data_IF_292481896541
#
_entry.id   IF_292481896541
#
_cell.length_a   1.000
_cell.length_b   1.000
_cell.length_c   1.000
_cell.angle_alpha   90.00
_cell.angle_beta   90.00
_cell.angle_gamma   90.00
#
_symmetry.space_group_name_H-M   'P 1'
#
loop_
_entity.id
_entity.type
_entity.pdbx_description
1 polymer ?
#
# COMPACT_ATOMS: atom_id res chain seq x y z
N UNK A 1 -10.94 6.69 14.25
CA UNK A 1 -10.15 6.55 13.44
C UNK A 1 -9.98 8.26 12.50
N UNK A 2 -8.65 8.45 12.35
CA UNK A 2 -8.23 10.05 11.87
C UNK A 2 -8.12 9.33 10.43
N UNK A 3 -7.67 10.90 9.62
CA UNK A 3 -7.80 10.89 8.09
C UNK A 3 -6.55 9.81 7.48
N UNK A 4 -5.37 10.07 8.53
CA UNK A 4 -3.91 9.23 8.01
C UNK A 4 -4.32 7.55 8.15
N UNK A 5 -4.96 6.96 9.32
CA UNK A 5 -5.19 5.57 9.45
C UNK A 5 -6.49 5.12 8.36
N UNK A 6 -7.43 6.12 7.89
CA UNK A 6 -7.95 5.97 7.02
C UNK A 6 -7.54 5.46 5.60
N UNK A 7 -6.40 6.70 5.60
CA UNK A 7 -5.90 6.72 3.79
C UNK A 7 -4.46 5.41 3.69
N UNK A 8 -4.28 5.01 5.43
CA UNK A 8 -3.18 3.59 5.16
C UNK A 8 -4.09 2.63 5.15
N UNK A 9 -5.13 2.57 5.48
CA UNK A 9 -6.17 1.07 5.52
C UNK A 9 -6.65 1.54 3.77
N UNK A 10 -6.67 2.14 3.28
CA UNK A 10 -7.11 2.05 1.95
C UNK A 10 -5.71 1.42 0.85
N UNK A 11 -5.01 1.70 1.21
CA UNK A 11 -3.39 1.61 0.44
C UNK A 11 -3.19 0.38 0.99
N UNK A 12 -3.18 -0.42 2.00
CA UNK A 12 -2.91 -1.64 2.34
C UNK A 12 -4.26 -2.26 1.77
N UNK A 13 -5.65 -2.21 1.98
CA UNK A 13 -6.99 -3.11 1.20
C UNK A 13 -6.75 -3.18 0.09
N UNK A 14 -6.59 -2.08 -0.75
CA UNK A 14 -6.36 -2.35 -2.61
C UNK A 14 -5.01 -2.68 -2.50
N UNK A 15 -3.99 -2.54 -2.43
CA UNK A 15 -2.54 -3.66 -2.59
C UNK A 15 -2.83 -5.20 -2.17
N UNK A 16 -3.39 -5.44 -1.18
CA UNK A 16 -3.35 -6.70 -0.40
C UNK A 16 -4.55 -7.32 -1.53
N UNK A 17 -5.46 -6.83 -2.04
CA UNK A 17 -6.70 -7.35 -2.98
C UNK A 17 -6.38 -7.40 -4.06
N UNK A 18 -4.60 -6.68 -4.77
CA UNK A 18 -4.52 -6.88 -6.29
C UNK A 18 -3.67 -8.17 -6.78
N UNK A 19 -4.31 -8.90 -7.66
CA UNK A 19 -3.87 -10.13 -7.88
C UNK A 19 -2.46 -10.66 -8.14
N UNK A 20 -2.00 -9.63 -8.87
CA UNK A 20 -0.22 -9.75 -8.43
C UNK A 20 0.29 -9.53 -7.34
N UNK A 21 -0.15 -8.95 -6.39
CA UNK A 21 0.10 -8.48 -4.84
C UNK A 21 1.21 -10.26 -4.54
N UNK A 22 2.06 -10.07 -3.73
CA UNK A 22 2.91 -11.02 -2.86
C UNK A 22 3.25 -10.69 -1.53
N UNK A 23 2.68 -11.22 -0.69
CA UNK A 23 2.75 -11.34 0.56
C UNK A 23 4.51 -11.43 0.65
N UNK A 24 5.49 -10.73 0.60
CA UNK A 24 6.84 -11.08 1.45
C UNK A 24 7.02 -11.33 2.93
N UNK A 25 6.44 -11.18 3.89
CA UNK A 25 6.34 -11.20 5.25
C UNK A 25 6.71 -12.72 5.43
N UNK A 26 8.46 -12.28 6.25
CA UNK A 26 8.77 -13.20 7.05
C UNK A 26 7.52 -13.95 8.32
N UNK A 27 7.78 -15.04 8.35
CA UNK A 27 6.93 -16.04 9.86
C UNK A 27 7.32 -15.13 10.53
N UNK A 28 8.32 -14.30 11.30
CA UNK A 28 8.39 -13.35 12.29
C UNK A 28 7.86 -11.97 11.90
N UNK A 29 7.69 -11.57 11.35
CA UNK A 29 6.91 -10.42 10.99
C UNK A 29 5.22 -10.38 11.07
N UNK A 30 5.02 -11.94 10.05
CA UNK A 30 3.83 -12.22 10.41
C UNK A 30 3.19 -12.55 11.60
N UNK A 31 4.58 -13.20 12.82
CA UNK A 31 3.76 -13.14 14.27
C UNK A 31 3.74 -12.12 15.43
N UNK A 32 4.57 -11.20 14.60
CA UNK A 32 4.96 -10.01 14.81
C UNK A 32 3.31 -8.89 14.93
N UNK A 33 2.61 -9.44 13.87
CA UNK A 33 1.30 -8.47 13.32
C UNK A 33 1.64 -7.54 12.37
N UNK A 34 2.94 -7.33 11.73
CA UNK A 34 3.31 -6.76 10.89
C UNK A 34 2.19 -6.30 9.39
N UNK A 35 1.34 -5.28 9.10
CA UNK A 35 1.28 -5.67 8.03
C UNK A 35 1.96 -5.77 6.62
N UNK A 36 0.78 -6.95 5.95
CA UNK A 36 1.47 -7.41 4.33
C UNK A 36 1.93 -6.52 3.54
N UNK A 37 1.64 -4.35 3.26
CA UNK A 37 1.51 -3.72 3.09
C UNK A 37 2.44 -2.91 3.66
N UNK A 38 3.57 -2.50 4.50
CA UNK A 38 4.13 -1.03 4.82
C UNK A 38 4.05 -0.15 4.55
N UNK A 39 2.98 0.96 4.91
CA UNK A 39 3.07 2.12 4.57
C UNK A 39 3.48 2.92 5.75
N UNK A 40 4.17 4.19 5.19
CA UNK A 40 4.95 5.03 5.91
C UNK A 40 4.43 6.40 5.51
N UNK A 41 4.83 7.56 6.29
CA UNK A 41 4.47 9.20 6.05
C UNK A 41 6.36 8.93 5.96
N UNK A 42 6.31 9.57 4.64
CA UNK A 42 7.36 10.06 4.19
C UNK A 42 7.67 11.67 4.02
N UNK A 43 6.36 12.08 4.31
CA UNK A 43 6.76 13.75 3.86
C UNK A 43 5.70 14.19 4.45
N UNK A 44 5.67 15.74 4.91
CA UNK A 44 4.82 16.56 5.97
C UNK A 44 4.86 18.01 5.29
N UNK A 45 4.24 18.23 3.59
CA UNK A 45 4.44 18.99 3.18
C UNK A 45 3.46 20.12 3.40
N UNK A 46 3.12 21.13 2.92
CA UNK A 46 2.56 22.46 3.35
C UNK A 46 1.28 22.17 2.89
N UNK A 47 0.44 21.33 2.02
CA UNK A 47 -0.52 21.38 1.45
C UNK A 47 -1.18 19.79 1.45
N UNK A 48 0.07 18.57 2.14
CA UNK A 48 -0.65 17.43 2.66
C UNK A 48 0.53 16.54 3.00
N UNK A 49 0.21 15.17 3.53
CA UNK A 49 0.69 14.26 3.64
C UNK A 49 1.02 13.16 3.02
N UNK A 50 2.75 12.84 1.85
CA UNK A 50 2.90 11.98 1.39
C UNK A 50 3.01 10.74 1.79
N UNK A 51 2.10 9.41 1.42
CA UNK A 51 2.30 8.57 2.02
C UNK A 51 2.67 7.32 0.83
N UNK A 52 3.69 6.38 1.47
CA UNK A 52 4.12 5.22 0.36
C UNK A 52 4.08 3.93 1.03
N UNK A 53 3.08 3.33 -0.42
CA UNK A 53 2.99 1.73 0.24
C UNK A 53 4.00 1.03 -0.39
N UNK A 54 5.12 0.16 -0.02
CA UNK A 54 5.63 -0.53 -0.26
C UNK A 54 4.90 -2.43 -0.46
N UNK A 55 4.75 -2.56 -1.95
CA UNK A 55 4.19 -3.65 -2.65
C UNK A 55 5.03 -4.44 -3.09
N UNK A 56 4.89 -5.95 -3.06
CA UNK A 56 5.85 -6.76 -3.82
C UNK A 56 4.89 -7.53 -5.28
N UNK A 57 5.69 -7.58 -6.32
CA UNK A 57 5.23 -8.71 -7.48
C UNK A 57 6.35 -9.49 -7.52
N UNK A 58 6.18 -10.68 -8.43
CA UNK A 58 6.72 -11.76 -8.72
C UNK A 58 8.32 -10.86 -9.69
N UNK A 59 7.87 -9.97 -10.47
CA UNK A 59 8.56 -9.26 -11.55
C UNK A 59 8.84 -7.88 -11.61
N UNK A 60 9.32 -7.00 -12.21
CA UNK A 60 9.24 -5.42 -12.52
C UNK A 60 8.20 -5.35 -13.27
N UNK A 61 7.65 -6.29 -14.46
CA UNK A 61 6.80 -5.58 -15.17
C UNK A 61 5.28 -6.11 -14.29
N UNK A 62 5.23 -6.90 -14.05
CA UNK A 62 3.79 -6.95 -12.90
C UNK A 62 3.91 -5.89 -11.65
N UNK A 63 4.99 -5.40 -10.87
CA UNK A 63 5.35 -4.50 -10.26
C UNK A 63 4.81 -3.37 -11.25
N UNK A 64 5.11 -2.94 -12.06
CA UNK A 64 4.45 -1.52 -13.07
C UNK A 64 3.36 -1.47 -13.39
N UNK A 65 2.70 -2.48 -13.72
CA UNK A 65 1.49 -2.61 -14.09
C UNK A 65 0.53 -2.78 -12.43
N UNK A 66 1.09 -3.56 -11.96
CA UNK A 66 0.33 -3.06 -10.47
C UNK A 66 -0.12 -1.91 -9.81
N UNK A 67 1.33 -0.74 -10.34
CA UNK A 67 1.36 0.64 -9.42
C UNK A 67 0.28 1.00 -10.21
N UNK A 68 -0.12 0.87 -11.75
CA UNK A 68 -0.97 2.16 -12.79
C UNK A 68 -2.08 1.64 -12.11
N UNK A 69 -2.37 0.37 -11.49
CA UNK A 69 -3.81 -0.21 -11.61
C UNK A 69 -4.04 0.18 -9.78
N UNK A 70 -3.30 0.00 -9.23
CA UNK A 70 -3.19 0.48 -7.56
C UNK A 70 -3.51 2.26 -7.56
N UNK A 71 -2.58 2.91 -8.46
CA UNK A 71 -3.19 4.52 -8.61
C UNK A 71 -4.74 4.82 -9.26
N UNK A 72 -5.21 3.90 -9.51
CA UNK A 72 -6.35 4.23 -10.42
C UNK A 72 -7.45 4.13 -9.70
N UNK A 73 -7.37 2.81 -8.65
CA UNK A 73 -8.16 2.29 -7.42
C UNK A 73 -8.24 2.88 -6.46
N UNK A 74 -6.80 3.34 -6.28
CA UNK A 74 -7.02 3.97 -4.77
C UNK A 74 -7.68 5.55 -5.03
N UNK A 75 -7.44 6.25 -6.14
CA UNK A 75 -7.98 7.65 -7.02
C UNK A 75 -9.23 7.47 -6.60
N UNK A 76 -10.21 6.40 -7.18
CA UNK A 76 -11.39 5.96 -7.00
C UNK A 76 -12.13 5.77 -5.39
N UNK A 77 -11.45 5.37 -4.62
CA UNK A 77 -11.63 5.48 -3.27
C UNK A 77 -12.03 6.47 -2.16
N UNK A 78 -11.14 7.20 -3.09
CA UNK A 78 -10.92 9.17 -2.07
C UNK A 78 -12.19 10.22 -3.25
N UNK A 79 -12.30 9.70 -4.40
CA UNK A 79 -13.28 10.68 -4.94
C UNK A 79 -15.19 10.09 -4.80
#
# INVERSE_FOLDING_TARGET
MNAISKAIAVLQEEGAAHPDFRDRRTAEEVEKGLPAIPVRVIELGENGVTLRAGVWADDAGAARLMQFDLLKNVKQRFD
#
